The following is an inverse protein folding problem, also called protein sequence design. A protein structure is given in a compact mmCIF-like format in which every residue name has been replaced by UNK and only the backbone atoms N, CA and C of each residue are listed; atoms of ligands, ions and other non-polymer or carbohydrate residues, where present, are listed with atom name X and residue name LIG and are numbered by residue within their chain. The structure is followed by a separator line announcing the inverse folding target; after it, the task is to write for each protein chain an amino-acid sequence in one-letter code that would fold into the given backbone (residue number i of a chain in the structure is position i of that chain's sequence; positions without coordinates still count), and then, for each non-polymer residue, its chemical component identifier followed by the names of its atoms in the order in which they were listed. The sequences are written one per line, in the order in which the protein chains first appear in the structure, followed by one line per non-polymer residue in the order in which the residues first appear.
data_IF_169705991271
#
_entry.id   IF_169705991271
#
_cell.length_a   1.000
_cell.length_b   1.000
_cell.length_c   1.000
_cell.angle_alpha   90.00
_cell.angle_beta   90.00
_cell.angle_gamma   90.00
#
_symmetry.space_group_name_H-M   'P 1'
#
loop_
_entity.id
_entity.type
_entity.pdbx_description
1 polymer ?
#
# COMPACT_ATOMS: atom_id res chain seq x y z
N UNK A 1 -26.69 -8.31 -43.14
CA UNK A 1 -25.81 -7.33 -42.71
C UNK A 1 -24.95 -7.19 -41.05
N UNK A 2 -24.22 -8.50 -40.91
CA UNK A 2 -23.86 -8.15 -39.24
C UNK A 2 -22.61 -7.11 -39.14
N UNK A 3 -22.42 -6.38 -38.12
CA UNK A 3 -21.17 -5.40 -38.28
C UNK A 3 -20.65 -6.27 -37.26
N UNK A 4 -18.85 -6.09 -37.76
CA UNK A 4 -18.00 -6.85 -37.37
C UNK A 4 -17.45 -5.70 -36.19
N UNK A 5 -17.21 -6.19 -34.60
CA UNK A 5 -16.02 -5.75 -33.68
C UNK A 5 -15.03 -5.10 -34.44
N UNK A 6 -14.64 -3.54 -33.91
CA UNK A 6 -14.22 -2.69 -34.44
C UNK A 6 -12.65 -3.12 -33.06
N UNK A 7 -11.42 -3.82 -34.15
CA UNK A 7 -10.51 -4.62 -33.24
C UNK A 7 -9.13 -3.12 -33.74
N UNK A 8 -9.70 -2.51 -32.87
CA UNK A 8 -8.51 -1.54 -32.15
C UNK A 8 -7.23 -1.71 -31.54
N UNK A 9 -6.07 -1.64 -32.00
CA UNK A 9 -5.01 -2.18 -31.45
C UNK A 9 -4.93 -1.51 -30.32
N UNK A 10 -4.52 -2.20 -29.00
CA UNK A 10 -4.43 -2.12 -27.64
C UNK A 10 -3.04 -1.35 -27.75
N UNK A 11 -2.58 -0.46 -27.23
CA UNK A 11 -1.31 0.37 -27.43
C UNK A 11 -0.21 -0.17 -27.09
N UNK A 12 1.06 -0.94 -27.34
CA UNK A 12 2.19 -1.36 -26.99
C UNK A 12 2.71 -0.79 -25.74
N UNK A 13 2.42 -1.49 -24.67
CA UNK A 13 3.09 -1.10 -23.48
C UNK A 13 4.89 -0.23 -23.41
N UNK A 14 4.70 0.92 -22.97
CA UNK A 14 5.80 1.49 -22.81
C UNK A 14 7.17 0.87 -22.62
N UNK A 15 8.11 0.66 -23.32
CA UNK A 15 9.51 0.24 -22.76
C UNK A 15 10.22 0.12 -21.49
N UNK A 16 9.58 1.82 -20.86
CA UNK A 16 10.70 2.02 -20.24
C UNK A 16 9.18 1.60 -18.42
N UNK A 17 8.01 1.53 -18.72
CA UNK A 17 7.54 0.80 -18.02
C UNK A 17 7.90 -0.58 -17.89
N UNK A 18 8.18 -1.64 -18.69
CA UNK A 18 8.93 -2.34 -18.69
C UNK A 18 10.19 -2.63 -18.19
N UNK A 19 10.82 -2.00 -18.14
CA UNK A 19 12.08 -1.89 -16.89
C UNK A 19 11.96 -1.63 -15.72
N UNK A 20 11.18 -0.44 -15.78
CA UNK A 20 10.30 -0.48 -14.31
C UNK A 20 9.83 -1.59 -13.45
N UNK A 21 9.15 -1.69 -14.22
CA UNK A 21 8.22 -3.42 -13.65
C UNK A 21 9.14 -4.65 -13.70
N UNK A 22 10.66 -4.71 -14.25
CA UNK A 22 11.66 -5.76 -13.97
C UNK A 22 12.16 -5.58 -12.10
N UNK A 23 12.76 -3.99 -12.50
CA UNK A 23 13.02 -3.65 -11.04
C UNK A 23 12.44 -4.02 -9.88
N UNK A 24 10.71 -3.52 -10.06
CA UNK A 24 10.33 -3.81 -8.60
C UNK A 24 9.65 -5.14 -8.72
N UNK A 25 9.75 -6.20 -9.82
CA UNK A 25 9.99 -7.80 -9.47
C UNK A 25 11.03 -8.36 -8.78
N UNK A 26 12.63 -7.44 -9.18
CA UNK A 26 13.43 -7.80 -8.41
C UNK A 26 13.58 -7.65 -7.35
N UNK A 27 13.03 -5.95 -6.86
CA UNK A 27 13.32 -5.59 -5.48
C UNK A 27 11.74 -6.56 -4.63
N UNK A 28 11.19 -7.03 -4.92
CA UNK A 28 9.80 -7.86 -4.50
C UNK A 28 10.58 -9.27 -4.44
N UNK A 29 11.47 -9.99 -4.99
CA UNK A 29 12.31 -11.08 -5.15
C UNK A 29 13.15 -10.81 -4.27
N UNK A 30 13.67 -9.68 -3.95
CA UNK A 30 15.02 -9.47 -2.61
C UNK A 30 14.29 -9.06 -1.17
N UNK A 31 12.96 -8.61 -1.32
CA UNK A 31 12.75 -8.83 -0.30
C UNK A 31 12.17 -10.08 0.68
N UNK A 32 11.72 -10.70 -0.40
CA UNK A 32 11.40 -12.38 -0.30
C UNK A 32 12.39 -13.12 0.39
N UNK A 33 13.40 -13.20 -0.57
CA UNK A 33 14.87 -13.92 0.25
C UNK A 33 15.59 -13.31 1.35
N UNK A 34 15.36 -11.81 1.80
CA UNK A 34 15.71 -10.84 3.15
C UNK A 34 14.42 -11.53 4.19
N UNK A 35 13.28 -11.88 3.70
CA UNK A 35 12.38 -12.16 4.63
C UNK A 35 12.37 -13.54 4.96
N UNK A 36 12.95 -14.56 3.92
CA UNK A 36 13.02 -16.19 4.55
C UNK A 36 14.58 -16.67 4.62
N UNK A 37 15.14 -15.51 4.86
CA UNK A 37 16.45 -15.73 4.93
C UNK A 37 16.97 -15.13 6.37
N UNK A 38 16.80 -13.96 6.47
CA UNK A 38 17.16 -13.44 7.79
C UNK A 38 15.83 -13.60 8.57
N UNK A 39 14.55 -13.66 8.44
CA UNK A 39 14.28 -14.20 9.29
C UNK A 39 14.04 -15.16 9.93
N UNK A 40 14.65 -16.17 9.40
CA UNK A 40 14.66 -17.83 9.97
C UNK A 40 16.17 -17.84 11.00
N UNK A 41 16.72 -16.91 10.64
CA UNK A 41 18.11 -16.66 11.39
C UNK A 41 18.13 -16.08 12.61
N UNK A 42 16.87 -14.97 12.52
CA UNK A 42 16.78 -14.27 13.68
C UNK A 42 16.18 -14.77 14.43
N UNK A 43 14.84 -15.43 14.16
CA UNK A 43 14.26 -16.43 15.00
C UNK A 43 15.23 -17.33 15.88
N UNK A 44 15.76 -18.52 14.97
CA UNK A 44 16.81 -19.18 15.67
C UNK A 44 17.91 -18.42 16.39
N UNK A 45 18.46 -17.48 16.16
CA UNK A 45 18.86 -16.62 17.56
C UNK A 45 18.25 -16.63 18.97
N UNK A 46 16.86 -15.86 18.62
CA UNK A 46 15.80 -15.73 19.56
C UNK A 46 15.49 -16.84 20.35
N UNK A 47 15.88 -18.28 19.66
CA UNK A 47 15.43 -19.41 20.90
C UNK A 47 17.09 -19.47 21.28
N UNK A 48 17.67 -19.60 20.70
CA UNK A 48 18.78 -20.12 21.49
C UNK A 48 19.24 -19.17 22.53
N UNK A 49 19.21 -17.62 22.79
CA UNK A 49 18.94 -17.02 23.61
C UNK A 49 18.22 -17.02 24.55
N UNK A 50 16.81 -17.78 24.56
CA UNK A 50 15.81 -18.10 25.32
C UNK A 50 16.49 -19.28 26.12
N UNK A 51 17.04 -19.99 25.46
CA UNK A 51 17.25 -21.70 25.81
C UNK A 51 18.80 -21.03 27.28
N UNK A 52 19.26 -20.28 26.47
CA UNK A 52 20.93 -19.36 27.41
C UNK A 52 19.88 -19.01 28.69
N UNK A 53 18.97 -18.32 28.63
CA UNK A 53 18.74 -17.51 29.69
C UNK A 53 18.04 -18.31 30.76
N UNK A 54 17.40 -19.52 30.55
CA UNK A 54 16.68 -20.33 30.91
C UNK A 54 17.68 -21.33 31.87
N UNK A 55 19.20 -21.16 31.03
CA UNK A 55 20.51 -22.25 31.37
C UNK A 55 20.88 -21.21 32.72
N UNK A 56 21.06 -20.03 33.02
CA UNK A 56 22.16 -19.37 33.77
C UNK A 56 21.44 -18.88 34.96
N UNK A 57 20.25 -19.07 34.99
CA UNK A 57 19.49 -18.77 36.57
C UNK A 57 20.00 -17.47 36.88
N UNK A 58 19.82 -16.72 37.94
CA UNK A 58 19.72 -15.45 38.81
C UNK A 58 20.99 -15.06 38.79
N UNK A 59 21.43 -14.34 37.88
CA UNK A 59 23.36 -14.38 37.45
C UNK A 59 22.99 -12.92 35.78
N UNK A 60 24.29 -11.92 36.28
CA UNK A 60 24.44 -11.29 35.24
C UNK A 60 24.30 -11.70 34.05
N UNK A 61 24.29 -13.22 33.48
CA UNK A 61 23.93 -13.80 32.12
C UNK A 61 22.81 -13.91 31.51
N UNK A 62 21.63 -13.50 32.52
CA UNK A 62 20.48 -13.62 31.88
C UNK A 62 20.38 -11.72 31.39
N UNK A 63 21.12 -10.99 32.50
CA UNK A 63 20.70 -9.59 31.68
C UNK A 63 21.01 -9.25 30.46
N UNK A 64 22.20 -10.40 30.38
CA UNK A 64 23.08 -10.19 29.03
C UNK A 64 21.63 -10.50 27.88
N UNK A 65 21.57 -11.70 28.27
CA UNK A 65 20.46 -12.79 27.36
C UNK A 65 19.44 -11.69 26.91
N UNK A 66 18.53 -10.73 28.25
CA UNK A 66 17.41 -9.68 27.56
C UNK A 66 17.69 -9.34 27.20
N UNK A 67 19.03 -7.94 27.28
CA UNK A 67 19.61 -7.23 26.47
C UNK A 67 19.81 -7.79 24.52
N UNK A 68 20.11 -8.90 24.52
CA UNK A 68 20.43 -9.56 23.38
C UNK A 68 19.10 -9.59 22.39
N UNK A 69 17.64 -10.23 23.46
CA UNK A 69 16.77 -10.34 23.28
C UNK A 69 15.72 -9.06 22.37
N UNK A 70 16.13 -7.82 23.67
CA UNK A 70 15.98 -6.76 23.06
C UNK A 70 16.41 -6.08 21.76
N UNK A 71 18.04 -6.35 20.97
CA UNK A 71 18.28 -5.83 19.95
C UNK A 71 17.88 -6.98 19.02
N UNK A 72 17.43 -7.94 19.27
CA UNK A 72 17.00 -8.72 18.08
C UNK A 72 15.75 -7.97 17.46
N UNK A 73 14.73 -7.84 18.56
CA UNK A 73 13.58 -7.11 18.52
C UNK A 73 13.15 -6.02 17.18
N UNK A 74 14.18 -5.43 18.18
CA UNK A 74 14.85 -4.12 16.89
C UNK A 74 15.28 -4.54 16.21
N UNK A 75 15.91 -5.67 15.71
CA UNK A 75 16.66 -5.95 14.38
C UNK A 75 15.01 -6.54 13.78
N UNK A 76 14.35 -7.52 13.99
CA UNK A 76 13.55 -7.64 13.36
C UNK A 76 12.37 -6.36 13.15
N UNK A 77 11.99 -5.57 13.91
CA UNK A 77 11.42 -4.19 13.15
C UNK A 77 11.98 -3.74 12.36
N UNK A 78 13.38 -3.30 12.32
CA UNK A 78 14.23 -2.52 11.27
C UNK A 78 13.68 -3.87 9.75
N UNK A 79 14.40 -4.80 10.22
CA UNK A 79 13.96 -6.01 8.54
C UNK A 79 12.44 -5.90 7.97
N UNK A 80 11.68 -5.53 9.06
CA UNK A 80 10.37 -5.27 8.82
C UNK A 80 9.93 -4.14 8.04
N UNK A 81 10.64 -3.03 8.25
CA UNK A 81 10.37 -1.36 7.87
C UNK A 81 10.99 -1.60 6.32
N UNK A 82 12.22 -2.59 6.48
CA UNK A 82 13.07 -2.36 5.05
C UNK A 82 11.79 -3.66 4.29
N UNK A 83 11.61 -4.60 4.36
CA UNK A 83 10.43 -4.98 3.87
C UNK A 83 9.42 -4.55 2.92
N UNK A 84 8.81 -3.52 3.91
CA UNK A 84 7.59 -2.83 3.98
C UNK A 84 8.08 -1.85 2.75
N UNK A 85 9.19 -1.27 3.07
CA UNK A 85 9.62 -0.41 1.85
C UNK A 85 9.95 -1.04 0.64
N UNK A 86 10.12 -2.12 0.71
CA UNK A 86 10.24 -3.31 -0.86
C UNK A 86 9.31 -3.85 -1.14
N UNK A 87 8.56 -4.18 -0.30
CA UNK A 87 6.90 -5.32 -0.66
C UNK A 87 6.03 -4.42 0.14
N UNK A 88 4.76 -3.97 -0.37
CA UNK A 88 3.81 -3.95 0.28
C UNK A 88 3.72 -4.94 0.76
N UNK A 89 3.26 -5.53 2.06
CA UNK A 89 2.78 -6.69 2.06
C UNK A 89 1.65 -6.88 2.07
N UNK A 90 0.66 -7.90 2.04
CA UNK A 90 -0.66 -7.94 1.84
C UNK A 90 -0.91 -8.35 0.10
N UNK A 91 -0.77 -8.96 -1.00
CA UNK A 91 -1.35 -9.59 -2.17
C UNK A 91 -1.99 -10.55 -1.61
N UNK A 92 -1.28 -11.25 -0.65
CA UNK A 92 -1.65 -12.70 -0.23
C UNK A 92 -3.54 -12.79 0.38
N UNK A 93 -3.38 -11.75 1.01
CA UNK A 93 -4.58 -11.95 1.72
C UNK A 93 -5.83 -10.66 1.08
N UNK A 94 -5.65 -10.10 -0.49
CA UNK A 94 -6.58 -9.86 -1.21
C UNK A 94 -6.89 -8.03 -0.49
N UNK A 95 -7.60 -7.65 -1.63
CA UNK A 95 -7.50 -6.18 -1.78
C UNK A 95 -7.96 -5.59 -0.34
N UNK A 96 -9.33 -6.19 -0.36
CA UNK A 96 -10.20 -5.52 0.87
C UNK A 96 -8.93 -5.69 2.65
N UNK A 97 -8.54 -6.79 2.92
CA UNK A 97 -7.55 -6.61 4.35
C UNK A 97 -6.54 -6.20 3.60
N UNK A 98 -6.07 -5.53 2.70
CA UNK A 98 -5.02 -4.77 2.66
C UNK A 98 -5.41 -3.17 3.02
N UNK A 99 -6.82 -3.28 2.42
CA UNK A 99 -6.96 -1.44 2.57
C UNK A 99 -7.75 -1.07 4.67
N UNK A 100 -8.16 -2.40 4.89
CA UNK A 100 -8.15 -2.31 6.45
C UNK A 100 -6.71 -1.99 6.91
N UNK A 101 -5.91 -2.73 6.58
CA UNK A 101 -4.47 -2.89 7.23
C UNK A 101 -3.77 -1.40 6.98
N UNK A 102 -4.12 -0.79 5.57
CA UNK A 102 -3.60 0.66 5.46
C UNK A 102 -4.12 1.41 6.04
N UNK A 103 -5.66 1.71 6.74
CA UNK A 103 -6.65 2.52 7.04
C UNK A 103 -6.13 2.21 8.58
N UNK A 104 -5.97 1.38 9.10
CA UNK A 104 -5.27 1.01 10.63
C UNK A 104 -4.10 1.64 10.91
N UNK A 105 -3.23 1.09 10.03
CA UNK A 105 -1.74 1.94 9.96
C UNK A 105 -1.71 3.69 9.82
N UNK A 106 -2.42 3.58 8.88
CA UNK A 106 -2.51 5.17 8.71
C UNK A 106 -3.23 5.69 10.04
N UNK A 107 -4.06 5.27 10.76
CA UNK A 107 -4.74 6.30 12.01
C UNK A 107 -3.58 5.94 12.78
N UNK A 108 -2.84 4.94 13.06
CA UNK A 108 -2.16 4.65 14.24
C UNK A 108 -0.97 5.64 14.51
N UNK A 109 -0.17 5.76 12.78
CA UNK A 109 0.70 7.17 12.94
C UNK A 109 0.21 8.74 12.88
N UNK A 110 -0.93 9.21 12.27
CA UNK A 110 -1.38 10.25 12.08
C UNK A 110 -2.01 10.79 13.07
N UNK A 111 -2.90 10.05 13.85
CA UNK A 111 -4.16 10.04 14.98
C UNK A 111 -5.44 10.53 14.09
N UNK A 112 -5.14 10.35 13.26
CA UNK A 112 -6.61 10.61 12.30
C UNK A 112 -7.67 9.61 11.60
N UNK A 113 -8.68 9.73 12.04
CA UNK A 113 -9.40 8.55 11.86
C UNK A 113 -9.72 7.96 10.42
N UNK A 114 -9.74 6.49 9.79
CA UNK A 114 -9.65 6.24 8.65
C UNK A 114 -10.73 5.16 8.39
N UNK A 115 -11.79 5.20 8.27
CA UNK A 115 -12.92 4.26 7.82
C UNK A 115 -12.72 3.75 6.38
N UNK A 116 -13.32 2.17 6.45
CA UNK A 116 -13.30 1.65 5.28
C UNK A 116 -14.65 0.68 4.82
N UNK A 117 -15.47 1.43 4.05
CA UNK A 117 -16.64 1.13 3.67
C UNK A 117 -16.29 -0.04 2.00
N UNK A 118 -16.45 -1.33 2.06
CA UNK A 118 -16.47 -2.20 0.78
C UNK A 118 -16.91 -3.49 1.11
N UNK A 119 -17.53 -3.85 -0.03
CA UNK A 119 -18.49 -5.67 -0.10
C UNK A 119 -17.80 -6.31 0.31
N UNK A 120 -17.79 -7.45 1.22
CA UNK A 120 -17.27 -8.50 1.47
C UNK A 120 -16.46 -9.18 0.50
N UNK A 121 -16.59 -8.95 -0.54
CA UNK A 121 -15.51 -9.69 -1.80
C UNK A 121 -15.12 -8.80 -2.78
N UNK A 122 -14.12 -8.26 -3.26
CA UNK A 122 -13.60 -8.23 -4.27
C UNK A 122 -12.05 -9.12 -5.62
N UNK A 123 -13.20 -9.63 -5.72
CA UNK A 123 -12.05 -10.46 -6.57
C UNK A 123 -11.93 -9.79 -8.10
N UNK A 124 -11.76 -10.76 -9.24
CA UNK A 124 -11.04 -10.27 -10.37
C UNK A 124 -10.26 -9.26 -10.75
N UNK A 125 -9.88 -8.56 -9.69
CA UNK A 125 -8.11 -7.90 -9.73
C UNK A 125 -7.25 -8.75 -10.16
N UNK A 126 -6.20 -8.39 -11.18
CA UNK A 126 -5.28 -8.83 -11.41
C UNK A 126 -4.44 -8.47 -9.89
N UNK A 127 -3.76 -9.07 -9.56
CA UNK A 127 -2.27 -8.56 -8.74
C UNK A 127 -1.71 -7.35 -8.90
N UNK A 128 -1.18 -6.84 -10.31
CA UNK A 128 -0.80 -5.52 -10.28
C UNK A 128 -1.57 -4.79 -10.25
N UNK A 129 -2.95 -4.84 -10.68
CA UNK A 129 -4.02 -3.61 -10.41
C UNK A 129 -4.20 -3.47 -8.41
N UNK A 130 -4.06 -4.54 -7.87
CA UNK A 130 -3.66 -4.52 -6.68
C UNK A 130 -3.06 -3.84 -6.39
N UNK A 131 -2.01 -3.81 -6.18
CA UNK A 131 -0.32 -2.84 -6.15
C UNK A 131 -0.61 -1.65 -6.44
N UNK A 132 -1.03 -1.27 -7.76
CA UNK A 132 -1.50 -0.07 -8.22
C UNK A 132 -2.40 0.82 -7.43
N UNK A 133 -3.11 0.03 -6.86
CA UNK A 133 -4.78 0.38 -5.77
C UNK A 133 -3.99 0.69 -4.65
N UNK A 134 -2.94 -0.03 -4.10
CA UNK A 134 -2.34 0.57 -2.77
C UNK A 134 -1.20 1.75 -2.58
N UNK A 135 -0.81 1.41 -3.98
CA UNK A 135 0.53 2.86 -4.12
C UNK A 135 -0.76 4.05 -4.13
N UNK A 136 -1.84 4.29 -4.79
CA UNK A 136 -2.89 5.31 -5.42
C UNK A 136 -3.03 5.54 -3.68
N UNK A 137 -4.08 4.81 -2.92
CA UNK A 137 -3.93 5.08 -1.75
C UNK A 137 -3.19 5.51 -0.97
N UNK A 138 -2.31 4.64 -0.76
CA UNK A 138 -0.77 5.33 0.20
C UNK A 138 -0.78 6.46 0.02
N UNK A 139 -0.34 7.00 -1.22
CA UNK A 139 -0.21 8.26 -1.84
C UNK A 139 -1.21 9.51 -1.23
N UNK A 140 -2.84 9.04 -1.51
CA UNK A 140 -3.86 9.50 -1.29
C UNK A 140 -3.42 10.07 0.42
N UNK A 141 -3.86 8.95 1.17
CA UNK A 141 -3.28 9.13 2.25
C UNK A 141 -1.85 9.78 3.43
N UNK A 142 -1.13 10.14 2.31
CA UNK A 142 -0.02 10.65 2.99
C UNK A 142 0.28 12.09 2.50
N UNK A 143 -0.76 12.57 1.46
CA UNK A 143 -1.30 13.74 0.89
C UNK A 143 -2.23 14.37 2.03
N UNK A 144 -3.39 13.78 2.33
CA UNK A 144 -4.04 14.19 3.53
C UNK A 144 -3.63 13.99 4.93
N UNK A 145 -2.69 13.54 5.42
CA UNK A 145 -1.70 13.63 6.42
C UNK A 145 -0.88 14.65 6.50
N UNK A 146 -0.35 15.15 5.46
CA UNK A 146 0.79 16.51 4.90
C UNK A 146 -0.53 17.92 5.08
N UNK A 147 -1.11 17.49 4.58
CA UNK A 147 -1.86 19.08 3.53
C UNK A 147 -3.09 19.20 4.20
N UNK A 148 -3.94 18.19 4.38
CA UNK A 148 -5.60 18.04 4.41
C UNK A 148 -6.07 19.17 5.67
N UNK A 149 -5.34 18.82 6.93
CA UNK A 149 -5.90 19.28 8.30
C UNK A 149 -7.50 18.83 8.45
N UNK A 150 -7.59 17.61 7.89
CA UNK A 150 -9.02 17.00 8.42
C UNK A 150 -8.63 16.55 9.67
N UNK A 151 -10.88 15.85 9.97
CA UNK A 151 -10.43 15.63 10.75
C UNK A 151 -11.13 14.19 10.69
N UNK A 152 -11.59 13.61 9.48
CA UNK A 152 -11.69 12.37 9.69
C UNK A 152 -11.32 12.10 7.74
N UNK A 153 -11.24 10.94 7.27
CA UNK A 153 -11.11 10.32 6.43
C UNK A 153 -11.97 9.12 6.13
N UNK A 154 -12.22 8.67 4.62
CA UNK A 154 -12.99 7.38 4.13
C UNK A 154 -12.31 6.52 2.83
N UNK A 155 -11.84 5.95 2.97
CA UNK A 155 -12.28 4.41 1.71
C UNK A 155 -13.47 3.86 1.96
N UNK A 156 -13.91 4.20 0.35
CA UNK A 156 -14.84 3.60 0.14
C UNK A 156 -14.95 2.99 -1.33
N UNK A 157 -14.79 1.12 -1.04
CA UNK A 157 -14.96 0.57 -2.42
C UNK A 157 -16.27 0.27 -3.25
N UNK A 158 -16.76 0.49 -4.39
CA UNK A 158 -17.75 -0.46 -4.94
C UNK A 158 -17.56 -0.89 -5.87
N UNK A 159 -17.78 -2.23 -6.27
CA UNK A 159 -18.09 -3.08 -7.69
C UNK A 159 -19.11 -2.99 -8.22
N UNK A 160 -19.12 -3.11 -9.47
CA UNK A 160 -20.28 -3.08 -10.37
C UNK A 160 -19.78 -4.30 -11.49
N UNK A 161 -21.06 -4.52 -12.01
CA UNK A 161 -20.52 -5.33 -13.66
C UNK A 161 -19.80 -4.61 -14.74
N UNK A 162 -18.93 -3.18 -14.53
CA UNK A 162 -18.25 -2.63 -15.20
C UNK A 162 -16.74 -2.75 -14.62
N UNK A 163 -16.46 -2.75 -13.58
CA UNK A 163 -15.59 -2.30 -12.60
C UNK A 163 -15.45 -2.47 -10.92
N UNK A 164 -14.29 -1.99 -10.82
CA UNK A 164 -14.11 -1.63 -9.28
C UNK A 164 -13.78 -0.03 -9.01
N UNK A 165 -14.57 0.50 -8.34
CA UNK A 165 -14.54 2.13 -8.11
C UNK A 165 -14.20 2.28 -6.39
N UNK A 166 -12.45 2.51 -6.41
CA UNK A 166 -12.69 3.14 -4.95
C UNK A 166 -12.05 4.73 -4.86
N UNK A 167 -13.16 5.10 -3.64
CA UNK A 167 -12.54 6.46 -3.24
C UNK A 167 -12.23 6.53 -2.12
N UNK A 168 -10.95 7.38 -1.95
CA UNK A 168 -10.52 8.27 -0.84
C UNK A 168 -11.09 9.64 -1.01
N UNK A 169 -11.20 10.11 0.67
CA UNK A 169 -12.10 11.44 0.84
C UNK A 169 -11.39 11.47 2.13
N UNK A 170 -11.19 12.74 2.23
CA UNK A 170 -11.21 13.49 3.32
C UNK A 170 -12.28 14.61 3.59
N UNK A 171 -12.20 15.19 4.83
CA UNK A 171 -13.09 16.76 4.89
C UNK A 171 -12.10 17.70 5.43
N UNK A 172 -11.10 18.16 5.06
CA UNK A 172 -10.01 19.00 4.96
C UNK A 172 -10.22 20.17 4.59
N UNK A 173 -9.03 20.63 4.49
CA UNK A 173 -9.07 22.34 3.95
C UNK A 173 -9.31 22.04 2.65
N UNK A 174 -9.04 21.26 1.85
CA UNK A 174 -9.41 21.00 0.19
C UNK A 174 -8.02 22.26 -0.41
N UNK A 175 -8.30 22.49 -1.71
CA UNK A 175 -7.52 23.33 -2.72
C UNK A 175 -8.30 23.86 -3.86
N UNK A 176 -8.51 24.59 -4.74
CA UNK A 176 -9.00 24.87 -5.60
C UNK A 176 -8.24 24.68 -7.16
N UNK A 177 -8.59 24.66 -8.40
CA UNK A 177 -7.92 23.43 -9.21
C UNK A 177 -7.09 23.33 -9.87
N UNK A 178 -6.01 24.28 -9.60
CA UNK A 178 -4.71 24.12 -9.76
C UNK A 178 -3.87 23.90 -8.29
N UNK A 179 -3.40 21.80 -7.88
CA UNK A 179 -2.95 21.94 -6.61
C UNK A 179 -1.68 22.27 -6.48
N UNK A 180 -0.96 22.58 -5.45
CA UNK A 180 0.25 23.14 -5.70
C UNK A 180 1.46 22.07 -6.07
N UNK A 181 2.25 22.74 -6.34
CA UNK A 181 3.27 22.11 -7.18
C UNK A 181 3.87 20.89 -6.91
N UNK A 182 3.83 20.61 -5.38
CA UNK A 182 4.38 19.75 -4.52
C UNK A 182 2.99 18.17 -4.05
N UNK A 183 1.95 18.99 -4.68
CA UNK A 183 0.80 17.89 -4.53
C UNK A 183 0.77 17.46 -6.06
N UNK A 184 0.82 17.99 -7.15
CA UNK A 184 1.00 18.02 -8.82
C UNK A 184 1.49 16.78 -9.21
N UNK A 185 3.24 16.70 -8.30
CA UNK A 185 3.88 15.41 -8.71
C UNK A 185 3.25 14.26 -7.70
N UNK A 186 2.59 14.37 -6.75
CA UNK A 186 1.88 13.11 -6.23
C UNK A 186 0.28 12.69 -7.59
N UNK A 187 -0.68 13.59 -7.16
CA UNK A 187 -1.51 13.25 -8.30
C UNK A 187 -1.16 13.00 -9.83
N UNK A 188 -0.22 13.73 -10.18
CA UNK A 188 0.22 13.46 -11.63
C UNK A 188 0.74 11.80 -11.14
N UNK A 189 1.69 11.31 -10.45
CA UNK A 189 2.39 10.08 -10.71
C UNK A 189 0.94 8.94 -9.97
N UNK A 190 -0.49 9.52 -9.49
CA UNK A 190 -1.39 8.61 -9.37
C UNK A 190 -2.33 8.52 -10.62
N UNK A 191 -2.21 9.50 -11.09
CA UNK A 191 -3.02 9.55 -12.44
C UNK A 191 -2.03 8.68 -13.52
N UNK A 192 -0.80 8.54 -13.52
CA UNK A 192 -0.18 7.89 -14.55
C UNK A 192 -0.33 6.09 -14.32
N UNK A 193 0.05 5.77 -13.23
CA UNK A 193 -0.29 4.51 -12.23
C UNK A 193 -1.40 4.00 -12.26
N UNK A 194 -2.62 5.07 -12.37
CA UNK A 194 -3.67 4.43 -12.75
C UNK A 194 -4.15 3.93 -14.29
N UNK A 195 -3.34 4.86 -15.11
CA UNK A 195 -3.46 4.52 -16.30
C UNK A 195 -2.83 2.94 -16.64
N UNK A 196 -1.78 3.00 -16.06
CA UNK A 196 -1.04 1.44 -16.55
C UNK A 196 -1.85 0.55 -16.22
N UNK A 197 -2.88 0.55 -15.86
CA UNK A 197 -3.60 -0.51 -15.30
C UNK A 197 -5.23 -0.69 -16.07
N UNK A 198 -5.16 0.34 -17.64
CA UNK A 198 -6.50 0.00 -17.94
C UNK A 198 -7.33 1.43 -17.27
N UNK A 199 -7.18 1.54 -16.24
CA UNK A 199 -8.19 3.02 -15.27
C UNK A 199 -8.08 4.22 -15.07
N UNK A 200 -9.01 5.05 -15.01
CA UNK A 200 -8.78 6.34 -14.62
C UNK A 200 -8.78 6.73 -13.37
N UNK A 201 -8.35 8.17 -13.03
CA UNK A 201 -8.22 8.42 -11.80
C UNK A 201 -8.88 10.16 -11.72
N UNK A 202 -9.65 10.20 -11.46
CA UNK A 202 -10.51 11.49 -10.73
C UNK A 202 -10.31 12.51 -9.12
N UNK A 203 -9.89 13.69 -9.70
CA UNK A 203 -9.48 14.31 -8.17
C UNK A 203 -10.71 15.93 -8.57
N UNK A 204 -11.42 15.33 -6.88
CA UNK A 204 -12.26 16.58 -6.93
C UNK A 204 -11.60 17.32 -5.64
N UNK A 205 -11.77 18.24 -5.55
CA UNK A 205 -11.12 19.52 -3.98
C UNK A 205 -11.96 20.37 -4.32
N UNK A 206 -12.55 21.16 -3.35
CA UNK A 206 -13.39 22.21 -3.07
C UNK A 206 -12.47 23.20 -1.68
N UNK A 207 -12.01 24.63 -2.02
CA UNK A 207 -11.30 25.03 -0.35
C UNK A 207 -12.54 25.04 0.67
N UNK A 208 -12.50 24.39 1.67
CA UNK A 208 -13.15 24.23 2.67
C UNK A 208 -13.96 23.10 2.76
N UNK A 209 -13.95 22.04 1.74
CA UNK A 209 -14.98 20.94 1.80
C UNK A 209 -14.11 19.74 1.53
N UNK A 210 -12.80 19.19 1.77
CA UNK A 210 -12.00 18.23 1.88
C UNK A 210 -11.46 17.90 0.07
N UNK A 211 -11.31 16.63 0.05
CA UNK A 211 -11.12 16.02 -1.34
C UNK A 211 -11.20 15.24 -0.83
N UNK A 212 -11.76 14.62 -2.60
CA UNK A 212 -11.71 12.88 -3.26
C UNK A 212 -10.88 13.19 -4.21
N UNK A 213 -10.92 11.79 -4.10
CA UNK A 213 -9.80 11.02 -4.78
C UNK A 213 -10.85 9.52 -5.43
N UNK A 214 -10.95 9.63 -6.84
CA UNK A 214 -11.93 8.22 -6.94
C UNK A 214 -10.50 7.68 -8.12
N UNK A 215 -10.80 6.26 -8.39
CA UNK A 215 -10.04 5.46 -8.91
C UNK A 215 -11.09 4.39 -9.20
N UNK A 216 -11.25 4.72 -10.83
CA UNK A 216 -11.74 3.19 -11.04
C UNK A 216 -10.92 2.47 -12.12
N UNK A 217 -11.31 1.01 -12.24
CA UNK A 217 -10.61 0.05 -12.99
C UNK A 217 -11.35 -0.71 -13.29
N UNK A 218 -11.66 -1.18 -15.10
CA UNK A 218 -12.07 -2.58 -15.29
C UNK A 218 -11.73 -3.96 -14.46
N UNK A 219 -12.53 -4.41 -14.31
CA UNK A 219 -12.31 -5.97 -14.18
C UNK A 219 -12.08 -6.67 -15.00
N UNK A 220 -10.99 -7.40 -15.13
CA UNK A 220 -11.17 -8.41 -16.44
C UNK A 220 -12.09 -9.54 -16.40
N UNK A 221 -12.78 -9.84 -17.18
CA UNK A 221 -13.60 -10.50 -17.15
C UNK A 221 -13.28 -11.98 -17.62
#
# INVERSE_FOLDING_TARGET
MAAMPDDTPTPPCDPRLREECIREQERARIARDLHDDLGAHLTGIGMALGQLRESLGAHEGVRHAEYAQALLEQAHEGLHAIIDELRPPIVEFGLLDTLQWVARDFTRHSGLPCRVDAPTRLDGIDEFAVLVVLRIVREALSNIARHARARQVSLVVRRDGRGIRLQVADDGCGFDGAAPPRLGHGLGNMRHRAQAVGGTLLTLSTPGQGTVIVLTLPVAG
#
